data_IF_600193643751
#
_entry.id   IF_600193643751
#
_cell.length_a   1.000
_cell.length_b   1.000
_cell.length_c   1.000
_cell.angle_alpha   90.00
_cell.angle_beta   90.00
_cell.angle_gamma   90.00
#
_symmetry.space_group_name_H-M   'P 1'
#
loop_
_entity.id
_entity.type
_entity.pdbx_description
1 polymer ?
#
# COMPACT_ATOMS: atom_id res chain seq x y z
N UNK A 1 17.64 -3.83 -2.95
CA UNK A 1 18.16 -5.05 -3.51
C UNK A 1 19.77 -5.18 -3.06
N UNK A 2 20.61 -4.02 -3.57
CA UNK A 2 21.94 -3.69 -3.43
C UNK A 2 22.49 -4.51 -1.73
N UNK A 3 22.26 -3.26 -0.99
CA UNK A 3 22.05 -3.56 0.43
C UNK A 3 21.99 -5.55 0.85
N UNK A 4 21.08 -5.67 0.72
CA UNK A 4 20.14 -7.40 1.21
C UNK A 4 21.27 -8.15 0.41
N UNK A 5 21.49 -7.97 -0.79
CA UNK A 5 22.27 -9.10 -1.32
C UNK A 5 24.02 -9.05 -0.84
N UNK A 6 24.45 -7.67 -0.82
CA UNK A 6 25.61 -7.85 0.08
C UNK A 6 25.95 -7.84 1.76
N UNK A 7 24.82 -8.04 2.50
CA UNK A 7 24.56 -8.37 3.70
C UNK A 7 24.70 -9.88 4.04
N UNK A 8 23.93 -10.53 2.44
CA UNK A 8 23.70 -12.16 2.22
C UNK A 8 24.93 -13.13 1.60
N UNK A 9 26.37 -11.83 1.56
CA UNK A 9 26.79 -12.59 0.65
C UNK A 9 26.78 -12.45 -1.20
N UNK A 10 25.85 -11.75 -1.21
CA UNK A 10 25.86 -12.68 -2.73
C UNK A 10 26.02 -11.42 -3.96
N UNK A 11 26.21 -11.93 -4.95
CA UNK A 11 26.44 -10.86 -5.86
C UNK A 11 25.97 -11.00 -7.10
N UNK A 12 25.50 -10.60 -8.30
CA UNK A 12 24.82 -10.33 -9.44
C UNK A 12 24.97 -11.89 -10.32
N UNK A 13 26.62 -11.88 -10.20
CA UNK A 13 26.83 -13.43 -10.71
C UNK A 13 25.86 -14.96 -10.54
N UNK A 14 25.76 -14.52 -9.07
CA UNK A 14 25.03 -15.83 -8.18
C UNK A 14 23.49 -15.83 -9.05
N UNK A 15 22.76 -15.39 -9.58
CA UNK A 15 21.65 -15.05 -10.39
C UNK A 15 20.58 -15.84 -9.54
N UNK A 16 20.43 -15.42 -8.24
CA UNK A 16 19.96 -15.79 -6.60
C UNK A 16 18.62 -14.99 -7.27
N UNK A 17 17.23 -15.28 -7.25
CA UNK A 17 16.11 -14.32 -7.08
C UNK A 17 16.13 -13.30 -5.99
N UNK A 18 15.23 -11.83 -6.21
CA UNK A 18 15.14 -11.38 -5.16
C UNK A 18 14.28 -11.55 -4.17
N UNK A 19 13.35 -12.73 -4.36
CA UNK A 19 12.07 -13.36 -3.29
C UNK A 19 13.55 -14.20 -2.27
N UNK A 20 14.47 -14.99 -2.93
CA UNK A 20 15.07 -15.61 -1.93
C UNK A 20 16.10 -14.96 -1.36
N UNK A 21 16.55 -13.62 -1.54
CA UNK A 21 17.07 -12.51 -0.98
C UNK A 21 16.40 -12.12 0.22
N UNK A 22 14.73 -11.61 -0.16
CA UNK A 22 14.28 -11.03 0.88
C UNK A 22 13.26 -12.31 1.81
N UNK A 23 13.61 -13.70 1.49
CA UNK A 23 13.01 -14.60 2.38
C UNK A 23 14.06 -14.70 3.34
N UNK A 24 15.36 -14.85 3.10
CA UNK A 24 16.37 -14.98 4.03
C UNK A 24 16.56 -13.72 4.86
N UNK A 25 16.29 -12.50 4.67
CA UNK A 25 16.44 -11.58 5.61
C UNK A 25 15.24 -10.70 6.30
N UNK A 26 13.45 -12.10 6.22
CA UNK A 26 12.71 -11.60 6.09
C UNK A 26 12.21 -10.11 5.80
N UNK A 27 12.80 -9.56 4.41
CA UNK A 27 12.38 -7.98 4.42
C UNK A 27 11.21 -8.16 3.30
N UNK A 28 9.83 -7.71 3.85
CA UNK A 28 8.86 -7.87 2.58
C UNK A 28 8.79 -6.67 0.91
N UNK A 29 8.23 -7.16 0.34
CA UNK A 29 8.78 -6.66 -0.98
C UNK A 29 7.95 -5.33 -0.94
N UNK A 30 8.98 -4.14 -1.55
CA UNK A 30 8.59 -2.59 -1.41
C UNK A 30 7.09 -2.41 -2.18
N UNK A 31 6.28 -3.20 -3.08
CA UNK A 31 5.32 -3.00 -3.12
C UNK A 31 3.85 -3.66 -2.52
N UNK A 32 4.09 -4.41 -1.23
CA UNK A 32 3.48 -4.42 0.05
C UNK A 32 3.52 -3.36 0.79
N UNK A 33 4.83 -3.09 1.04
CA UNK A 33 4.77 -1.64 1.81
C UNK A 33 4.15 -0.24 1.35
N UNK A 34 4.19 -0.11 0.22
CA UNK A 34 3.56 1.31 -0.95
C UNK A 34 2.14 0.83 -0.90
N UNK A 35 1.76 -0.59 -0.91
CA UNK A 35 0.07 -0.90 -0.79
C UNK A 35 -0.36 -0.52 1.08
N UNK A 36 0.49 -1.05 1.75
CA UNK A 36 0.15 -0.62 3.34
C UNK A 36 0.63 0.63 3.35
N UNK A 37 0.96 1.43 2.98
CA UNK A 37 1.50 3.00 3.27
C UNK A 37 0.11 3.78 2.81
N UNK A 38 -0.08 3.59 2.00
CA UNK A 38 -1.76 3.75 0.73
C UNK A 38 -3.03 3.55 1.82
N UNK A 39 -3.03 2.05 2.46
CA UNK A 39 -4.02 1.97 3.04
C UNK A 39 -4.11 2.17 4.41
N UNK A 40 -2.46 2.69 5.38
CA UNK A 40 -2.60 3.49 6.60
C UNK A 40 -3.49 4.76 6.37
N UNK A 41 -3.14 5.51 5.28
CA UNK A 41 -3.72 6.92 4.74
C UNK A 41 -4.96 6.65 4.50
N UNK A 42 -5.89 5.72 4.17
CA UNK A 42 -7.12 5.68 3.22
C UNK A 42 -7.78 5.06 4.99
N UNK A 43 -7.45 4.51 6.18
CA UNK A 43 -7.76 4.08 6.98
C UNK A 43 -7.94 5.70 8.20
N UNK A 44 -6.87 6.28 7.61
CA UNK A 44 -6.56 7.86 8.72
C UNK A 44 -7.75 8.74 8.19
N UNK A 45 -8.02 9.12 6.68
CA UNK A 45 -9.14 9.52 6.26
C UNK A 45 -10.37 8.93 6.32
N UNK A 46 -10.73 7.67 6.37
CA UNK A 46 -12.25 7.23 6.40
C UNK A 46 -12.79 7.47 8.49
N UNK A 47 -11.55 7.67 9.18
CA UNK A 47 -11.87 7.97 10.75
C UNK A 47 -12.06 9.64 10.81
N UNK A 48 -11.63 10.25 10.02
CA UNK A 48 -12.12 11.70 10.30
C UNK A 48 -13.45 12.10 10.19
N UNK A 49 -14.26 12.92 10.61
CA UNK A 49 -14.84 13.32 10.75
C UNK A 49 -15.47 13.92 9.24
N UNK A 50 -16.92 13.88 8.75
CA UNK A 50 -17.33 14.51 7.22
C UNK A 50 -17.39 16.05 7.53
N UNK A 51 -16.86 16.48 8.04
CA UNK A 51 -16.94 17.86 7.72
C UNK A 51 -15.00 18.36 7.57
N UNK A 52 -14.24 17.88 7.98
CA UNK A 52 -12.93 17.33 7.97
C UNK A 52 -12.56 17.56 6.18
N UNK A 53 -11.77 18.18 5.95
CA UNK A 53 -11.48 19.52 4.37
C UNK A 53 -11.04 17.63 3.52
N UNK A 54 -10.02 17.28 4.76
CA UNK A 54 -9.78 15.78 4.13
C UNK A 54 -10.49 14.55 3.92
N UNK A 55 -11.12 14.43 4.20
CA UNK A 55 -12.26 13.37 4.53
C UNK A 55 -13.30 13.90 2.94
N UNK A 56 -13.70 14.99 3.03
CA UNK A 56 -14.56 15.57 1.82
C UNK A 56 -13.79 15.46 0.64
N UNK A 57 -12.67 16.57 0.65
CA UNK A 57 -12.13 16.48 -0.80
C UNK A 57 -11.21 15.32 -1.02
N UNK A 58 -11.19 13.80 -0.75
CA UNK A 58 -10.49 12.73 -1.12
C UNK A 58 -11.89 12.01 -1.60
N UNK A 59 -12.51 11.35 -0.59
CA UNK A 59 -13.99 10.69 -0.36
C UNK A 59 -14.81 11.00 -1.39
N UNK A 60 -15.31 12.63 -1.11
CA UNK A 60 -16.33 12.75 -2.06
C UNK A 60 -16.06 13.39 -3.73
N UNK A 61 -14.73 13.39 -3.79
CA UNK A 61 -14.65 13.75 -5.59
C UNK A 61 -15.55 12.89 -6.35
N UNK A 62 -15.91 14.07 -7.62
CA UNK A 62 -16.88 13.70 -8.72
C UNK A 62 -15.96 12.47 -9.36
N UNK A 63 -16.00 11.22 -9.73
CA UNK A 63 -15.07 10.46 -10.28
C UNK A 63 -15.12 10.96 -12.07
N UNK A 64 -16.28 12.07 -12.81
CA UNK A 64 -16.34 12.25 -13.55
C UNK A 64 -15.32 13.23 -14.57
N UNK A 65 -14.62 13.94 -13.98
CA UNK A 65 -13.14 14.76 -14.82
C UNK A 65 -12.19 13.87 -15.41
N UNK A 66 -12.53 14.67 -16.61
CA UNK A 66 -11.85 13.81 -17.61
C UNK A 66 -10.26 13.82 -17.30
N UNK A 67 -9.40 12.85 -17.26
CA UNK A 67 -7.69 13.18 -17.39
C UNK A 67 -7.38 13.57 -18.03
N UNK A 68 -6.09 14.50 -17.72
CA UNK A 68 -5.12 15.22 -18.50
C UNK A 68 -3.85 14.08 -18.88
N UNK A 69 -3.51 14.05 -20.39
CA UNK A 69 -2.69 13.56 -20.89
C UNK A 69 -1.29 13.32 -19.88
N UNK A 70 -0.71 12.42 -19.90
CA UNK A 70 0.26 11.82 -19.03
C UNK A 70 0.17 11.89 -17.56
N UNK A 71 -1.13 12.24 -17.29
CA UNK A 71 -1.46 11.59 -15.15
C UNK A 71 -1.30 9.62 -15.70
N UNK A 72 -0.92 9.24 -14.46
CA UNK A 72 -1.04 7.77 -13.94
C UNK A 72 -2.52 7.40 -14.52
N UNK A 73 -2.58 6.15 -14.64
CA UNK A 73 -3.47 5.25 -15.18
C UNK A 73 -4.70 5.38 -14.60
N UNK A 74 -4.29 4.74 -12.85
CA UNK A 74 -5.57 4.96 -11.82
C UNK A 74 -5.52 5.99 -11.10
N UNK A 75 -6.43 6.74 -10.58
CA UNK A 75 -6.86 7.41 -9.94
C UNK A 75 -6.31 6.33 -8.32
N UNK A 76 -6.26 7.30 -7.75
CA UNK A 76 -5.99 7.38 -5.94
C UNK A 76 -6.58 6.64 -5.63
N UNK A 77 -8.22 6.55 -5.74
CA UNK A 77 -9.36 5.86 -5.15
C UNK A 77 -9.23 4.57 -6.12
N UNK A 78 -9.68 4.14 -7.50
CA UNK A 78 -9.27 2.97 -7.99
C UNK A 78 -7.68 2.32 -7.27
N UNK A 79 -7.00 2.80 -7.38
CA UNK A 79 -5.49 2.48 -6.55
C UNK A 79 -6.30 1.73 -5.28
N UNK A 80 -6.73 2.24 -4.26
CA UNK A 80 -7.14 1.94 -3.06
C UNK A 80 -8.12 0.78 -3.29
N UNK A 81 -9.06 0.71 -4.16
CA UNK A 81 -10.28 -0.16 -4.25
C UNK A 81 -9.68 -1.44 -4.62
N UNK A 82 -8.65 -1.55 -5.64
CA UNK A 82 -7.66 -2.16 -6.14
C UNK A 82 -6.89 -3.10 -4.74
N UNK A 83 -6.43 -2.39 -4.04
CA UNK A 83 -5.36 -2.85 -2.92
C UNK A 83 -6.40 -3.46 -2.20
N UNK A 84 -7.51 -3.02 -1.63
CA UNK A 84 -8.49 -3.81 -0.58
C UNK A 84 -8.79 -5.11 -1.28
N UNK A 85 -9.10 -4.75 -2.83
CA UNK A 85 -9.54 -6.14 -3.26
C UNK A 85 -8.40 -7.12 -2.99
N UNK A 86 -7.20 -7.09 -3.65
CA UNK A 86 -5.93 -7.72 -3.87
C UNK A 86 -5.75 -8.28 -2.17
N UNK A 87 -5.76 -7.35 -1.71
CA UNK A 87 -5.60 -7.82 0.40
C UNK A 87 -7.19 -8.48 1.38
N UNK A 88 -8.17 -8.58 0.11
CA UNK A 88 -9.23 -9.46 1.19
C UNK A 88 -9.90 -8.91 1.81
N UNK A 89 -9.73 -7.10 2.08
CA UNK A 89 -9.99 -6.22 3.11
C UNK A 89 -11.35 -5.71 2.99
N UNK A 90 -12.10 -5.86 3.47
CA UNK A 90 -13.30 -4.81 3.68
C UNK A 90 -13.13 -3.53 3.88
N UNK A 91 -13.91 -2.47 3.12
CA UNK A 91 -13.88 -1.09 3.46
C UNK A 91 -13.90 -0.41 4.81
N UNK A 92 -15.12 -1.26 5.24
CA UNK A 92 -16.05 -1.14 6.82
C UNK A 92 -14.72 -1.41 7.65
N UNK A 93 -13.83 -2.28 7.85
CA UNK A 93 -12.98 -2.61 8.80
C UNK A 93 -12.25 -1.33 9.24
N UNK A 94 -12.29 -0.16 7.87
CA UNK A 94 -11.21 0.83 8.38
C UNK A 94 -11.61 1.82 9.79
N UNK A 95 -13.06 1.69 10.17
CA UNK A 95 -13.84 2.62 11.30
C UNK A 95 -13.28 1.68 12.71
N UNK A 96 -12.50 0.64 12.70
CA UNK A 96 -11.64 0.15 13.72
C UNK A 96 -10.42 0.19 13.92
N UNK A 97 -9.81 0.78 14.16
CA UNK A 97 -8.44 1.15 14.40
C UNK A 97 -7.46 0.25 14.54
N UNK A 98 -7.67 -0.77 15.53
CA UNK A 98 -7.70 -2.31 15.58
C UNK A 98 -7.31 -3.06 14.87
N UNK A 99 -8.42 -3.97 14.23
CA UNK A 99 -8.61 -4.43 13.42
C UNK A 99 -8.17 -4.03 11.98
N UNK A 100 -8.03 -2.55 11.59
CA UNK A 100 -7.33 -2.10 10.47
C UNK A 100 -5.93 -2.11 10.37
N UNK A 101 -5.62 -2.10 11.57
CA UNK A 101 -3.56 -1.95 11.67
C UNK A 101 -3.36 -3.59 11.85
N UNK A 102 -4.11 -4.60 11.86
CA UNK A 102 -4.10 -5.98 11.71
C UNK A 102 -4.21 -6.46 10.09
N UNK A 103 -5.27 -5.93 10.08
CA UNK A 103 -5.81 -6.28 8.37
C UNK A 103 -4.55 -5.51 7.63
N UNK A 104 -3.61 -4.61 7.57
CA UNK A 104 -2.73 -3.60 6.77
C UNK A 104 -1.47 -4.36 7.24
N UNK A 105 -1.31 -5.17 7.82
CA UNK A 105 0.27 -5.18 8.70
C UNK A 105 1.18 -6.02 7.34
N UNK A 106 1.74 -5.67 7.64
CA UNK A 106 3.53 -6.17 6.61
C UNK A 106 4.41 -6.16 7.70
N UNK A 107 4.46 -7.30 7.53
CA UNK A 107 5.84 -8.04 9.32
C UNK A 107 6.77 -7.21 8.35
N UNK A 108 7.70 -6.79 9.20
CA UNK A 108 8.67 -6.20 9.33
C UNK A 108 9.91 -7.12 10.11
N UNK A 109 11.29 -7.55 9.53
CA UNK A 109 12.19 -7.85 10.52
C UNK A 109 12.82 -7.44 11.49
#
# INVERSE_FOLDING_TARGET
MRMLRWFCGHTMRDRVRNEVIRDRVGVAPIEEKLTQHRLRWFGHVQRRPPEAPVRNGVLERVDNVKRGRGRPKLTWDESVKRDLKDWNISKEIALDRSAWKLAINVPEP
#
